data_IF_609318795282
#
_entry.id   IF_609318795282
#
_cell.length_a   1.000
_cell.length_b   1.000
_cell.length_c   1.000
_cell.angle_alpha   90.00
_cell.angle_beta   90.00
_cell.angle_gamma   90.00
#
_symmetry.space_group_name_H-M   'P 1'
#
loop_
_entity.id
_entity.type
_entity.pdbx_description
1 polymer ?
#
# COMPACT_ATOMS: atom_id res chain seq x y z
N UNK A 1 -13.57 5.43 -16.32
CA UNK A 1 -12.41 6.79 -15.64
C UNK A 1 -12.75 7.73 -16.66
N UNK A 2 -12.85 8.97 -16.34
CA UNK A 2 -12.93 9.92 -17.16
C UNK A 2 -11.81 10.69 -17.11
N UNK A 3 -11.19 10.69 -18.45
CA UNK A 3 -10.00 11.47 -19.38
C UNK A 3 -9.70 12.39 -18.20
N UNK A 4 -10.43 13.31 -17.45
CA UNK A 4 -10.38 14.14 -16.53
C UNK A 4 -9.68 13.87 -15.34
N UNK A 5 -10.15 12.47 -14.56
CA UNK A 5 -9.75 11.67 -13.54
C UNK A 5 -7.78 11.34 -13.45
N UNK A 6 -7.50 10.75 -14.74
CA UNK A 6 -6.40 10.54 -15.09
C UNK A 6 -5.40 11.50 -14.99
N UNK A 7 -5.74 12.73 -15.90
CA UNK A 7 -5.15 13.89 -16.04
C UNK A 7 -4.89 14.70 -14.77
N UNK A 8 -6.10 14.78 -13.84
CA UNK A 8 -5.73 15.32 -12.52
C UNK A 8 -4.35 14.55 -11.60
N UNK A 9 -4.88 12.96 -11.70
CA UNK A 9 -3.86 12.12 -10.73
C UNK A 9 -2.50 12.00 -11.80
N UNK A 10 -2.42 12.46 -13.24
CA UNK A 10 -1.04 12.62 -13.51
C UNK A 10 -0.45 13.84 -13.00
N UNK A 11 -1.47 14.64 -13.11
CA UNK A 11 -0.60 16.40 -12.51
C UNK A 11 -0.48 16.45 -11.12
N UNK A 12 -0.91 15.97 -10.18
CA UNK A 12 -0.87 15.08 -8.64
C UNK A 12 0.41 15.16 -8.88
N UNK A 13 0.76 13.92 -9.48
CA UNK A 13 2.16 13.34 -9.95
C UNK A 13 3.30 13.90 -10.15
N UNK A 14 3.46 14.78 -10.98
CA UNK A 14 3.84 15.74 -11.60
C UNK A 14 4.55 17.11 -11.29
N UNK A 15 3.37 17.51 -9.73
CA UNK A 15 3.65 18.94 -9.08
C UNK A 15 4.21 17.82 -7.71
N UNK A 16 3.80 16.65 -7.35
CA UNK A 16 4.64 16.19 -6.22
C UNK A 16 6.27 15.83 -6.86
N UNK A 17 6.45 15.77 -8.08
CA UNK A 17 8.13 15.71 -8.19
C UNK A 17 8.65 16.97 -9.18
N UNK A 18 8.18 18.10 -8.85
CA UNK A 18 8.68 19.75 -8.69
C UNK A 18 8.54 20.69 -8.04
N UNK A 19 8.27 19.87 -6.36
CA UNK A 19 8.52 20.22 -5.15
C UNK A 19 9.99 20.47 -5.29
N UNK A 20 10.82 21.68 -4.96
CA UNK A 20 12.26 21.48 -4.92
C UNK A 20 12.44 21.13 -3.24
N UNK A 21 12.72 20.04 -2.64
CA UNK A 21 12.88 19.73 -2.01
C UNK A 21 13.92 19.96 -1.17
N UNK A 22 14.08 21.08 -0.53
CA UNK A 22 15.34 21.48 0.82
C UNK A 22 15.48 20.65 1.24
N UNK A 23 16.32 19.62 0.35
CA UNK A 23 16.92 18.22 1.55
C UNK A 23 17.26 18.00 2.70
N UNK A 24 17.13 19.21 3.43
CA UNK A 24 17.38 19.11 4.77
C UNK A 24 15.96 19.01 5.94
N UNK A 25 14.75 18.63 5.46
CA UNK A 25 13.43 18.81 6.02
C UNK A 25 13.05 17.58 5.72
N UNK A 26 13.28 16.74 4.64
CA UNK A 26 12.45 15.01 4.67
C UNK A 26 12.93 13.91 5.62
N UNK A 27 12.45 13.72 6.75
CA UNK A 27 12.73 12.48 7.31
C UNK A 27 13.02 11.88 6.42
N UNK A 28 13.92 10.64 6.64
CA UNK A 28 14.64 9.41 6.16
C UNK A 28 13.10 8.61 5.70
N UNK A 29 13.12 7.88 4.57
CA UNK A 29 12.05 7.55 3.91
C UNK A 29 11.93 6.40 2.56
N UNK A 30 11.18 5.56 2.64
CA UNK A 30 11.26 4.51 1.86
C UNK A 30 9.97 4.86 0.87
N UNK A 31 9.92 4.95 -0.62
CA UNK A 31 9.06 4.78 -1.14
C UNK A 31 8.36 3.13 -1.89
N UNK A 32 7.69 2.48 -2.45
CA UNK A 32 7.39 1.57 -2.60
C UNK A 32 6.18 1.45 -3.78
N UNK A 33 6.72 0.50 -4.96
CA UNK A 33 5.62 0.31 -5.79
C UNK A 33 5.46 -1.17 -6.31
N UNK A 34 4.71 -1.99 -6.52
CA UNK A 34 4.32 -3.03 -6.63
C UNK A 34 3.05 -3.53 -7.19
N UNK A 35 3.45 -5.05 -7.17
CA UNK A 35 2.12 -5.57 -7.97
C UNK A 35 1.86 -6.78 -6.70
N UNK A 36 0.27 -6.52 -7.05
CA UNK A 36 -0.52 -7.14 -6.02
C UNK A 36 -1.42 -8.59 -6.30
N UNK A 37 -1.29 -9.07 -5.96
CA UNK A 37 -2.85 -10.34 -5.81
C UNK A 37 -3.29 -10.31 -4.54
N UNK A 38 -4.83 -10.59 -5.07
CA UNK A 38 -6.08 -10.30 -3.78
C UNK A 38 -6.83 -11.65 -3.87
N UNK A 39 -7.08 -12.04 -3.06
CA UNK A 39 -8.26 -12.95 -2.70
C UNK A 39 -9.13 -12.07 -1.58
N UNK A 40 -10.68 -12.12 -2.39
CA UNK A 40 -11.58 -11.59 -1.55
C UNK A 40 -12.58 -12.81 -1.33
N UNK A 41 -12.87 -13.01 0.01
CA UNK A 41 -13.43 -14.51 0.18
C UNK A 41 -14.89 -13.90 0.57
N UNK A 42 -15.84 -14.35 0.03
CA UNK A 42 -16.78 -13.72 0.13
C UNK A 42 -17.69 -15.14 0.28
N UNK A 43 -18.28 -14.95 1.33
CA UNK A 43 -19.31 -16.73 2.05
C UNK A 43 -19.58 -17.49 0.69
N UNK A 44 -19.53 -17.32 -0.20
CA UNK A 44 -20.20 -18.30 -1.08
C UNK A 44 -18.91 -19.07 -2.18
N UNK A 45 -17.76 -17.82 -2.65
CA UNK A 45 -17.37 -17.71 -3.91
C UNK A 45 -15.83 -17.06 -3.15
N UNK A 46 -14.40 -17.68 -3.48
CA UNK A 46 -12.84 -17.17 -3.17
C UNK A 46 -13.17 -16.51 -4.86
N UNK A 47 -12.46 -15.47 -4.58
CA UNK A 47 -11.93 -15.13 -6.27
C UNK A 47 -10.98 -14.29 -5.77
N UNK A 48 -9.78 -14.79 -7.23
CA UNK A 48 -8.88 -13.24 -7.09
C UNK A 48 -8.73 -12.53 -7.95
N UNK A 49 -7.74 -11.44 -7.26
CA UNK A 49 -7.34 -10.10 -7.97
C UNK A 49 -6.48 -9.90 -8.25
N UNK A 50 -6.17 -9.22 -9.57
CA UNK A 50 -4.83 -8.47 -9.69
C UNK A 50 -4.18 -7.54 -9.25
N UNK A 51 -3.77 -6.63 -9.50
CA UNK A 51 -3.84 -5.04 -8.65
C UNK A 51 -2.29 -4.74 -8.66
N UNK A 52 -2.31 -3.50 -7.95
CA UNK A 52 -1.07 -2.70 -7.71
C UNK A 52 -1.36 -2.46 -6.28
N UNK A 53 0.19 -1.96 -5.95
CA UNK A 53 -0.10 -1.38 -4.61
C UNK A 53 1.31 -0.73 -4.45
N UNK A 54 1.20 1.12 -3.95
CA UNK A 54 2.44 1.56 -4.04
C UNK A 54 1.96 2.31 -2.04
N UNK A 55 3.15 2.71 -1.47
CA UNK A 55 3.53 2.97 -0.55
C UNK A 55 4.26 4.15 0.22
N UNK A 56 4.49 5.26 0.88
CA UNK A 56 5.37 5.68 1.12
C UNK A 56 5.20 5.48 2.89
N UNK A 57 6.25 5.55 3.47
CA UNK A 57 6.87 5.48 4.52
C UNK A 57 7.92 6.45 5.27
N UNK A 58 7.57 7.16 6.10
CA UNK A 58 8.77 8.67 6.97
C UNK A 58 8.94 7.50 7.95
N UNK A 59 10.40 8.02 8.39
CA UNK A 59 10.55 7.78 10.05
C UNK A 59 10.38 9.06 10.87
N UNK A 60 9.58 9.18 11.47
CA UNK A 60 9.54 10.86 12.19
C UNK A 60 10.10 11.17 13.27
N UNK A 61 10.95 9.88 13.59
CA UNK A 61 11.88 10.27 14.93
C UNK A 61 13.01 9.58 14.26
N UNK A 62 14.45 10.19 14.25
CA UNK A 62 15.75 9.83 13.78
C UNK A 62 16.01 8.94 15.07
N UNK A 63 15.74 8.84 16.42
CA UNK A 63 15.84 8.10 17.44
C UNK A 63 15.20 6.25 17.00
N UNK A 64 14.04 6.56 16.48
CA UNK A 64 13.47 5.55 16.07
C UNK A 64 13.57 4.67 14.80
N UNK A 65 14.30 4.52 14.01
CA UNK A 65 14.72 3.58 12.90
C UNK A 65 13.76 2.78 12.68
N UNK A 66 13.54 1.94 13.56
CA UNK A 66 12.72 0.85 13.72
C UNK A 66 11.12 1.31 13.50
N UNK A 67 10.31 2.55 13.72
CA UNK A 67 9.48 2.64 13.72
C UNK A 67 9.00 3.40 12.44
N UNK A 68 8.56 3.10 11.54
CA UNK A 68 7.75 4.23 10.44
C UNK A 68 6.24 4.26 10.36
N UNK A 69 6.29 5.44 10.15
CA UNK A 69 4.79 5.67 9.50
C UNK A 69 4.29 5.54 8.00
N UNK A 70 3.38 4.61 7.55
CA UNK A 70 2.72 4.60 6.45
C UNK A 70 1.46 5.12 5.43
N UNK A 71 1.72 5.52 4.50
CA UNK A 71 0.36 5.33 3.58
C UNK A 71 0.60 4.98 2.62
N UNK A 72 -0.38 3.76 2.47
CA UNK A 72 -0.33 2.81 1.41
C UNK A 72 -1.56 2.77 0.39
N UNK A 73 -1.47 3.03 -0.65
CA UNK A 73 -2.55 3.23 -2.22
C UNK A 73 -2.36 1.84 -2.32
N UNK A 74 -3.37 1.41 -2.79
CA UNK A 74 -3.62 0.02 -3.82
C UNK A 74 -4.77 -0.34 -4.68
N UNK A 75 -5.02 -0.80 -5.77
CA UNK A 75 -5.92 -0.65 -6.89
C UNK A 75 -6.01 -2.41 -7.09
N UNK A 76 -7.50 -3.21 -7.06
CA UNK A 76 -7.56 -4.09 -7.89
C UNK A 76 -8.73 -3.86 -8.62
N UNK A 77 -8.36 -4.94 -9.39
CA UNK A 77 -8.91 -4.66 -10.60
C UNK A 77 -9.79 -6.38 -11.50
N UNK A 78 -10.84 -6.52 -11.82
CA UNK A 78 -11.68 -8.06 -12.19
C UNK A 78 -12.69 -7.56 -12.83
N UNK A 79 -13.01 -7.66 -14.28
CA UNK A 79 -14.19 -7.89 -15.03
C UNK A 79 -14.99 -6.52 -14.91
N UNK A 80 -16.01 -6.40 -13.63
CA UNK A 80 -16.96 -5.63 -13.20
C UNK A 80 -16.59 -5.00 -12.01
N UNK A 81 -15.58 -5.40 -11.49
CA UNK A 81 -15.24 -4.42 -10.05
C UNK A 81 -14.02 -4.51 -9.93
N UNK A 82 -13.68 -2.75 -9.08
CA UNK A 82 -12.82 -1.77 -9.54
C UNK A 82 -12.74 -2.01 -7.73
N UNK A 83 -11.54 -1.77 -6.86
CA UNK A 83 -11.78 -1.34 -5.60
C UNK A 83 -10.36 -0.94 -5.59
N UNK A 84 -10.44 0.46 -4.95
CA UNK A 84 -9.48 0.96 -4.51
C UNK A 84 -9.13 1.04 -3.01
N UNK A 85 -8.05 1.24 -2.50
CA UNK A 85 -7.90 1.29 -0.89
C UNK A 85 -7.03 2.30 -0.62
N UNK A 86 -7.49 3.09 0.48
CA UNK A 86 -6.25 3.99 1.10
C UNK A 86 -5.80 4.07 2.10
N UNK A 87 -5.07 3.74 2.69
CA UNK A 87 -4.75 2.89 4.23
C UNK A 87 -3.40 3.82 5.22
N UNK A 88 -3.34 3.87 6.32
CA UNK A 88 -2.21 4.79 6.98
C UNK A 88 -2.16 3.91 8.26
N UNK A 89 -0.81 4.05 9.08
CA UNK A 89 -0.63 3.42 9.88
C UNK A 89 0.92 2.99 10.48
N UNK A 90 0.99 2.55 11.23
CA UNK A 90 2.68 2.10 12.08
C UNK A 90 3.02 0.86 11.19
N UNK A 91 4.40 1.05 11.07
CA UNK A 91 5.17 0.03 10.50
C UNK A 91 6.66 -0.56 11.48
N UNK A 92 6.67 -1.55 12.34
CA UNK A 92 7.80 -1.51 12.75
C UNK A 92 8.25 -2.45 11.89
N UNK A 93 10.00 -2.30 11.63
CA UNK A 93 11.06 -3.55 11.14
C UNK A 93 12.36 -3.16 11.62
N UNK A 94 13.03 -4.31 11.33
CA UNK A 94 14.43 -4.33 12.18
C UNK A 94 15.37 -4.77 10.80
N UNK A 95 16.60 -4.17 11.12
CA UNK A 95 17.64 -4.46 10.42
C UNK A 95 18.31 -5.82 10.15
N UNK A 96 18.66 -6.68 9.62
CA UNK A 96 19.31 -8.28 9.81
C UNK A 96 20.16 -8.88 8.38
N UNK A 97 20.77 -7.79 8.36
CA UNK A 97 22.04 -7.90 7.51
C UNK A 97 21.30 -7.20 5.73
N UNK A 98 21.36 -7.92 5.15
CA UNK A 98 20.52 -7.64 3.81
C UNK A 98 19.40 -7.58 3.70
N UNK A 99 18.39 -8.09 5.16
CA UNK A 99 17.31 -8.41 5.18
C UNK A 99 16.48 -7.26 5.90
N UNK A 100 15.61 -7.03 5.71
CA UNK A 100 14.64 -6.13 6.44
C UNK A 100 13.32 -6.59 6.65
N UNK A 101 13.16 -7.66 7.72
CA UNK A 101 11.83 -7.82 8.25
C UNK A 101 11.27 -6.86 8.83
N UNK A 102 9.25 -6.79 8.49
CA UNK A 102 8.69 -5.70 9.14
C UNK A 102 7.23 -6.36 9.30
N UNK A 103 7.05 -5.78 10.31
CA UNK A 103 4.91 -5.79 10.21
C UNK A 103 4.66 -4.52 10.49
N UNK A 104 3.34 -4.30 10.25
CA UNK A 104 2.28 -3.50 9.98
C UNK A 104 0.70 -3.41 10.05
N UNK A 105 0.53 -2.06 10.95
CA UNK A 105 -0.97 -2.26 10.69
C UNK A 105 -1.66 -0.98 10.44
N UNK A 106 -2.51 -1.16 9.30
CA UNK A 106 -3.08 0.08 8.91
C UNK A 106 -4.68 0.42 8.66
N UNK A 107 -5.09 1.51 9.15
CA UNK A 107 -6.53 1.55 9.32
C UNK A 107 -6.84 2.84 7.64
N UNK A 108 -7.98 2.44 7.18
CA UNK A 108 -8.66 3.35 5.69
C UNK A 108 -9.85 2.74 5.42
N UNK A 109 -9.73 3.72 4.50
CA UNK A 109 -10.92 3.23 3.44
C UNK A 109 -10.35 2.25 2.02
N UNK A 110 -11.76 2.10 1.94
CA UNK A 110 -11.88 1.10 0.83
C UNK A 110 -12.99 1.89 -0.25
N UNK A 111 -12.81 1.86 -1.47
CA UNK A 111 -13.78 2.54 -2.46
C UNK A 111 -14.36 1.11 -3.76
N UNK A 112 -15.33 0.69 -3.32
CA UNK A 112 -15.82 0.04 -4.29
C UNK A 112 -16.95 0.24 -5.55
N UNK A 113 -16.22 0.07 -6.72
CA UNK A 113 -17.22 0.22 -7.64
C UNK A 113 -17.55 -0.78 -8.55
N UNK A 114 -19.18 -1.59 -8.26
CA UNK A 114 -19.20 -2.71 -8.72
C UNK A 114 -20.77 -2.12 -9.57
N UNK A 115 -20.43 -2.51 -10.94
CA UNK A 115 -22.11 -2.60 -11.91
C UNK A 115 -22.73 -1.44 -11.17
N UNK A 116 -22.02 -0.11 -10.86
CA UNK A 116 -23.06 0.99 -10.35
C UNK A 116 -23.65 0.86 -8.76
N UNK A 117 -23.31 0.09 -8.20
CA UNK A 117 -23.08 0.07 -7.03
C UNK A 117 -21.94 0.80 -6.10
N UNK A 118 -21.67 1.76 -5.67
CA UNK A 118 -20.73 2.36 -5.00
C UNK A 118 -20.72 2.23 -3.19
N UNK A 119 -19.30 1.82 -2.84
CA UNK A 119 -19.16 1.52 -1.26
C UNK A 119 -17.89 1.94 -0.85
N UNK A 120 -18.44 2.59 0.43
CA UNK A 120 -16.51 2.56 0.96
C UNK A 120 -16.36 2.49 2.85
N UNK A 121 -16.46 1.07 2.61
CA UNK A 121 -16.37 0.36 3.77
C UNK A 121 -15.27 0.67 4.70
N UNK A 122 -15.09 0.82 5.64
CA UNK A 122 -13.76 1.07 6.70
C UNK A 122 -13.03 0.04 6.56
N UNK A 123 -11.99 -0.43 6.46
CA UNK A 123 -10.85 -1.07 6.22
C UNK A 123 -9.44 -1.60 7.33
N UNK A 124 -9.69 -2.38 8.54
CA UNK A 124 -8.67 -2.47 9.05
C UNK A 124 -7.55 -3.59 8.04
N UNK A 125 -6.19 -3.38 8.41
CA UNK A 125 -5.03 -4.21 7.50
C UNK A 125 -3.79 -4.68 8.55
N UNK A 126 -3.41 -5.81 8.73
CA UNK A 126 -2.57 -6.55 9.83
C UNK A 126 -1.39 -7.16 8.54
N UNK A 127 -0.62 -7.04 8.71
CA UNK A 127 0.21 -7.60 7.26
C UNK A 127 1.89 -7.21 8.39
N UNK A 128 2.65 -8.24 7.05
CA UNK A 128 4.06 -8.07 7.41
C UNK A 128 4.71 -8.38 6.08
N UNK A 129 5.88 -8.78 5.93
CA UNK A 129 6.70 -8.86 5.04
C UNK A 129 8.44 -8.81 5.43
N UNK A 130 9.49 -8.57 4.38
CA UNK A 130 10.78 -8.30 4.41
C UNK A 130 11.24 -7.84 2.94
N UNK A 131 12.40 -6.57 3.05
CA UNK A 131 12.54 -5.90 1.88
C UNK A 131 13.99 -6.97 2.05
N UNK A 132 14.79 -7.52 1.04
CA UNK A 132 15.67 -7.75 0.10
C UNK A 132 16.71 -6.63 -0.16
N UNK A 133 17.41 -6.16 0.40
CA UNK A 133 18.65 -5.00 -0.12
C UNK A 133 19.50 -5.50 -1.64
N UNK A 134 19.04 -5.08 -2.73
CA UNK A 134 20.27 -5.03 -3.84
C UNK A 134 21.11 -4.47 -3.72
N UNK A 135 22.00 -4.57 -4.56
CA UNK A 135 23.35 -4.39 -4.65
C UNK A 135 23.03 -2.60 -5.53
N UNK A 136 21.80 -2.18 -5.67
CA UNK A 136 22.24 -0.70 -5.65
C UNK A 136 21.88 -0.27 -4.01
N UNK A 137 22.68 0.75 -4.11
CA UNK A 137 22.36 1.24 -2.32
C UNK A 137 21.19 1.78 -1.84
N UNK A 138 20.18 2.56 -2.64
CA UNK A 138 19.07 2.97 -2.71
C UNK A 138 17.72 1.78 -2.92
N UNK A 139 17.75 0.91 -3.10
CA UNK A 139 17.22 -0.07 -3.64
C UNK A 139 17.11 -1.36 -3.20
N UNK A 140 15.60 -1.52 -2.79
CA UNK A 140 15.63 -3.03 -1.85
C UNK A 140 14.33 -3.40 -2.44
N UNK A 141 13.99 -5.18 -3.04
CA UNK A 141 13.08 -5.86 -3.29
C UNK A 141 12.15 -6.23 -2.01
N UNK A 142 11.36 -5.98 -2.38
CA UNK A 142 9.87 -6.20 -1.17
C UNK A 142 9.15 -7.29 -1.37
N UNK A 143 8.62 -8.26 -0.58
CA UNK A 143 7.80 -9.54 -0.52
C UNK A 143 7.15 -8.98 0.76
N UNK A 144 5.66 -8.99 0.65
CA UNK A 144 4.93 -8.71 2.01
C UNK A 144 3.63 -9.44 1.68
N UNK A 145 2.92 -9.61 2.65
CA UNK A 145 1.28 -10.11 2.77
C UNK A 145 0.68 -9.40 3.54
N UNK A 146 -0.60 -9.26 3.54
CA UNK A 146 -1.94 -8.62 4.57
C UNK A 146 -3.08 -9.16 4.17
N UNK A 147 -3.39 -9.13 5.67
CA UNK A 147 -4.68 -9.80 5.68
C UNK A 147 -5.77 -8.59 6.03
N UNK A 148 -6.66 -8.13 5.39
CA UNK A 148 -7.63 -6.86 5.44
C UNK A 148 -8.90 -7.94 5.94
N UNK A 149 -9.45 -6.65 7.21
CA UNK A 149 -10.79 -7.17 7.51
C UNK A 149 -11.67 -5.79 7.16
N UNK A 150 -12.57 -5.85 6.34
CA UNK A 150 -13.78 -4.84 5.98
C UNK A 150 -14.74 -4.97 6.76
N UNK A 151 -15.58 -4.19 6.99
CA UNK A 151 -17.33 -4.25 7.90
C UNK A 151 -18.21 -3.61 6.11
N UNK A 152 -18.85 -4.16 5.95
CA UNK A 152 -19.47 -3.98 4.54
C UNK A 152 -21.27 -4.61 5.33
N UNK A 153 -21.97 -3.40 5.14
CA UNK A 153 -23.51 -4.24 5.50
C UNK A 153 -24.10 -5.00 6.72
N UNK A 154 -23.27 -4.81 7.58
CA UNK A 154 -23.56 -5.84 8.81
C UNK A 154 -22.79 -7.02 8.55
N UNK A 155 -21.60 -7.50 7.50
CA UNK A 155 -21.44 -8.55 7.24
C UNK A 155 -19.81 -8.04 7.53
N UNK A 156 -19.04 -8.90 8.06
CA UNK A 156 -17.46 -8.76 7.99
C UNK A 156 -16.57 -9.73 7.09
N UNK A 157 -16.34 -9.05 6.24
CA UNK A 157 -15.37 -9.42 4.69
C UNK A 157 -13.76 -9.90 5.52
N UNK A 158 -13.22 -10.86 4.99
CA UNK A 158 -11.74 -11.03 5.01
C UNK A 158 -11.08 -11.64 4.12
N UNK A 159 -10.05 -10.63 3.57
CA UNK A 159 -9.12 -10.59 2.04
C UNK A 159 -7.92 -10.60 2.58
N UNK A 160 -7.07 -11.68 2.04
CA UNK A 160 -5.82 -11.36 1.98
C UNK A 160 -5.23 -10.54 0.30
N UNK A 161 -3.58 -10.40 0.46
CA UNK A 161 -3.28 -9.42 -0.79
C UNK A 161 -1.90 -10.01 0.10
N UNK A 162 -1.12 -10.52 -1.29
CA UNK A 162 0.19 -10.53 -1.45
C UNK A 162 0.73 -9.56 -2.55
N UNK A 163 1.92 -9.40 -2.26
CA UNK A 163 2.43 -7.88 -3.08
C UNK A 163 3.77 -8.15 -3.08
N UNK A 164 4.71 -7.68 -4.14
CA UNK A 164 5.97 -7.98 -4.36
C UNK A 164 6.37 -6.74 -5.58
N UNK A 165 7.40 -6.26 -5.19
CA UNK A 165 7.98 -4.90 -6.04
C UNK A 165 9.16 -4.27 -5.30
N UNK A 166 9.34 -2.71 -5.72
CA UNK A 166 10.48 -2.75 -5.39
C UNK A 166 10.22 -1.41 -4.33
N UNK A 167 11.20 -0.98 -3.34
CA UNK A 167 11.28 0.09 -2.68
C UNK A 167 12.51 1.06 -2.86
N UNK A 168 12.51 2.26 -3.32
CA UNK A 168 13.51 2.94 -3.27
C UNK A 168 13.51 3.70 -1.60
N UNK A 169 15.39 3.75 -1.20
CA UNK A 169 15.12 4.39 0.29
C UNK A 169 15.83 5.47 -0.09
N UNK A 170 15.41 6.84 0.78
CA UNK A 170 15.84 8.35 0.53
C UNK A 170 16.37 8.84 1.83
#
# INVERSE_FOLDING_TARGET
MSKIAAAVLAFLFVTALTIPMSAQLLPSGNAYAGVSYGQITNVVNSQGYKGWNGSVEAFPFSSLQHFGFVIDASGFYRRSITAYNLLAGPRLSTNMGRWRPFIQAFGGIRHIDSSGFISNPVVIDVGGGTDYKLNWKSFSWRVQVDFMRSHYLSQTQFDYRASTGLVWRF
#
